data_IF_773298524261
#
_entry.id   IF_773298524261
#
_cell.length_a   1.000
_cell.length_b   1.000
_cell.length_c   1.000
_cell.angle_alpha   90.00
_cell.angle_beta   90.00
_cell.angle_gamma   90.00
#
_symmetry.space_group_name_H-M   'P 1'
#
loop_
_entity.id
_entity.type
_entity.pdbx_description
1 polymer ?
#
# COMPACT_ATOMS: atom_id res chain seq x y z
N UNK A 1 -7.03 -10.49 39.42
CA UNK A 1 -6.80 -12.28 38.93
C UNK A 1 -7.67 -12.85 38.90
N UNK A 2 -8.41 -12.78 37.64
CA UNK A 2 -9.48 -13.54 37.18
C UNK A 2 -9.50 -13.54 35.24
N UNK A 3 -7.81 -13.29 34.48
CA UNK A 3 -8.01 -13.10 33.51
C UNK A 3 -7.56 -15.36 33.11
N UNK A 4 -8.02 -15.14 32.02
CA UNK A 4 -7.74 -16.15 31.20
C UNK A 4 -8.67 -17.51 31.51
N UNK A 5 -9.45 -17.35 30.48
CA UNK A 5 -10.38 -18.21 29.73
C UNK A 5 -10.14 -17.72 28.20
N UNK A 6 -9.43 -16.95 27.63
CA UNK A 6 -9.47 -16.63 26.28
C UNK A 6 -10.20 -18.25 25.73
N UNK A 7 -11.36 -18.28 25.01
CA UNK A 7 -11.64 -18.84 24.53
C UNK A 7 -10.76 -19.10 23.23
N UNK A 8 -10.14 -20.00 23.06
CA UNK A 8 -9.15 -20.01 21.86
C UNK A 8 -9.80 -19.95 20.12
N UNK A 9 -11.08 -20.05 20.26
CA UNK A 9 -11.80 -19.92 18.94
C UNK A 9 -11.98 -18.37 18.86
N UNK A 10 -11.40 -16.96 20.24
CA UNK A 10 -11.74 -15.85 19.70
C UNK A 10 -10.75 -15.53 19.03
N UNK A 11 -9.61 -16.34 18.92
CA UNK A 11 -8.30 -15.80 18.03
C UNK A 11 -8.61 -16.12 16.62
N UNK A 12 -9.38 -16.80 16.12
CA UNK A 12 -10.34 -16.69 15.20
C UNK A 12 -11.53 -15.63 14.39
N UNK A 13 -11.89 -15.03 15.35
CA UNK A 13 -12.54 -14.16 15.41
C UNK A 13 -12.37 -12.71 14.60
N UNK A 14 -12.72 -12.58 13.27
CA UNK A 14 -12.64 -11.00 13.07
C UNK A 14 -12.79 -10.02 14.40
N UNK A 15 -11.95 -9.27 14.71
CA UNK A 15 -11.96 -8.19 15.57
C UNK A 15 -12.60 -7.19 15.41
N UNK A 16 -13.53 -6.87 14.42
CA UNK A 16 -14.35 -6.06 13.76
C UNK A 16 -15.76 -6.52 14.56
N UNK A 17 -16.01 -7.87 14.70
CA UNK A 17 -16.90 -8.87 15.49
C UNK A 17 -16.79 -8.68 17.07
N UNK A 18 -15.82 -8.31 17.55
CA UNK A 18 -15.38 -8.16 18.90
C UNK A 18 -15.38 -6.69 19.30
N UNK A 19 -15.24 -6.25 18.30
CA UNK A 19 -15.38 -4.75 18.32
C UNK A 19 -16.92 -3.87 18.56
N UNK A 20 -17.71 -4.58 17.67
CA UNK A 20 -19.50 -4.38 18.06
C UNK A 20 -19.80 -4.90 19.18
N UNK A 21 -18.99 -5.71 20.28
CA UNK A 21 -19.78 -5.79 21.56
C UNK A 21 -20.21 -4.62 22.08
N UNK A 22 -18.52 -3.58 22.30
CA UNK A 22 -19.07 -2.56 23.07
C UNK A 22 -18.73 -1.24 22.08
N UNK A 23 -19.55 -1.61 21.30
CA UNK A 23 -19.86 -0.12 20.25
C UNK A 23 -20.93 0.31 20.90
N UNK A 24 -19.99 2.55 20.85
CA UNK A 24 -21.53 2.87 20.97
C UNK A 24 -21.38 4.45 20.66
N UNK A 25 -22.09 5.12 20.59
CA UNK A 25 -22.65 6.15 19.76
C UNK A 25 -21.59 7.36 19.74
N UNK A 26 -20.53 7.56 20.35
CA UNK A 26 -19.38 8.46 20.37
C UNK A 26 -18.35 7.63 19.57
N UNK A 27 -18.12 6.42 20.29
CA UNK A 27 -16.74 5.85 19.02
C UNK A 27 -17.62 5.61 17.46
N UNK A 28 -18.61 5.21 17.09
CA UNK A 28 -19.13 5.55 15.91
C UNK A 28 -19.09 6.71 15.50
N UNK A 29 -19.46 7.88 15.81
CA UNK A 29 -18.45 9.57 15.11
C UNK A 29 -17.46 9.76 14.96
N UNK A 30 -16.37 9.22 16.49
CA UNK A 30 -14.98 9.46 15.80
C UNK A 30 -15.00 8.38 14.85
N UNK A 31 -15.28 7.06 14.36
CA UNK A 31 -14.63 6.42 13.38
C UNK A 31 -15.09 7.04 11.93
N UNK A 32 -16.15 7.51 12.31
CA UNK A 32 -16.90 8.07 10.90
C UNK A 32 -15.88 9.22 10.47
N UNK A 33 -15.86 10.04 11.34
CA UNK A 33 -14.66 10.91 11.16
C UNK A 33 -13.46 10.46 10.72
N UNK A 34 -12.69 9.65 11.61
CA UNK A 34 -11.77 9.05 11.17
C UNK A 34 -11.59 8.40 9.69
N UNK A 35 -13.14 7.75 9.58
CA UNK A 35 -13.07 7.09 8.50
C UNK A 35 -13.22 8.15 6.56
N UNK A 36 -13.60 9.28 6.70
CA UNK A 36 -13.97 10.36 5.86
C UNK A 36 -12.40 11.23 5.69
N UNK A 37 -12.09 11.49 7.08
CA UNK A 37 -10.55 11.76 6.66
C UNK A 37 -9.77 10.76 6.52
N UNK A 38 -9.36 9.65 6.51
CA UNK A 38 -8.55 8.12 5.68
C UNK A 38 -8.96 8.33 4.06
N UNK A 39 -9.95 8.30 4.23
CA UNK A 39 -11.12 7.91 2.88
C UNK A 39 -10.50 9.57 1.70
N UNK A 40 -10.46 10.32 1.84
CA UNK A 40 -10.13 11.82 1.27
C UNK A 40 -9.14 11.62 0.91
N UNK A 41 -7.68 10.74 1.90
CA UNK A 41 -6.34 10.99 1.65
C UNK A 41 -6.33 9.42 0.56
N UNK A 42 -6.91 8.21 1.22
CA UNK A 42 -6.47 6.81 0.29
C UNK A 42 -6.74 7.34 -1.30
N UNK A 43 -7.77 7.72 -1.86
CA UNK A 43 -8.63 7.85 -2.63
C UNK A 43 -7.78 8.30 -4.16
N UNK A 44 -6.97 9.26 -3.84
CA UNK A 44 -5.88 10.22 -4.63
C UNK A 44 -4.82 9.14 -4.69
N UNK A 45 -4.03 9.11 -3.40
CA UNK A 45 -2.98 7.99 -3.43
C UNK A 45 -3.28 6.59 -4.17
N UNK A 46 -4.17 6.44 -3.82
CA UNK A 46 -4.37 4.98 -4.66
C UNK A 46 -4.37 5.03 -6.12
N UNK A 47 -4.86 5.60 -6.56
CA UNK A 47 -5.00 6.21 -7.82
C UNK A 47 -3.40 6.29 -8.69
N UNK A 48 -2.72 7.23 -7.73
CA UNK A 48 -0.82 7.75 -7.72
C UNK A 48 -0.28 6.19 -8.05
N UNK A 49 -0.58 5.49 -7.15
CA UNK A 49 0.28 3.79 -7.65
C UNK A 49 -0.59 3.23 -8.53
N UNK A 50 -2.01 3.31 -8.84
CA UNK A 50 -2.38 2.40 -9.86
C UNK A 50 -1.84 3.38 -11.18
N UNK A 51 -1.48 4.05 -11.16
CA UNK A 51 -0.77 5.01 -12.46
C UNK A 51 0.47 4.58 -12.35
N UNK A 52 1.57 4.87 -11.24
CA UNK A 52 2.37 4.20 -11.23
C UNK A 52 3.07 3.17 -11.52
N UNK A 53 1.96 2.10 -11.43
CA UNK A 53 1.99 0.77 -11.67
C UNK A 53 1.77 0.44 -13.16
N UNK A 54 1.89 1.47 -13.79
CA UNK A 54 0.93 0.55 -14.96
C UNK A 54 -0.28 0.65 -15.23
N UNK A 55 -1.03 1.55 -13.94
CA UNK A 55 -3.18 0.53 -14.33
C UNK A 55 -3.65 2.12 -13.74
N UNK A 56 -5.06 1.66 -14.86
CA UNK A 56 -5.67 2.59 -15.06
C UNK A 56 -6.04 3.16 -13.25
N UNK A 57 -6.36 4.70 -13.11
CA UNK A 57 -6.37 5.26 -12.17
C UNK A 57 -8.01 4.78 -11.34
N UNK A 58 -8.36 4.27 -11.97
CA UNK A 58 -10.22 3.79 -11.31
C UNK A 58 -9.81 2.49 -10.83
N UNK A 59 -8.99 1.24 -11.66
CA UNK A 59 -8.46 0.39 -10.98
C UNK A 59 -7.88 0.47 -9.23
N UNK A 60 -7.43 1.79 -9.08
CA UNK A 60 -7.01 1.91 -7.71
C UNK A 60 -7.76 1.95 -7.03
N UNK A 61 -8.56 3.02 -7.72
CA UNK A 61 -9.83 3.08 -6.94
C UNK A 61 -10.52 2.26 -6.12
N UNK A 62 -11.32 0.85 -6.81
CA UNK A 62 -11.66 -0.59 -7.19
C UNK A 62 -11.27 -1.30 -5.49
N UNK A 63 -9.50 -1.30 -6.47
CA UNK A 63 -8.87 -1.81 -5.39
C UNK A 63 -8.70 -1.61 -3.83
N UNK A 64 -8.94 -0.30 -3.68
CA UNK A 64 -8.55 0.70 -2.34
C UNK A 64 -10.47 0.74 -1.53
N UNK A 65 -11.30 0.50 -2.20
CA UNK A 65 -12.22 0.07 -1.85
C UNK A 65 -12.83 -1.10 -1.48
N UNK A 66 -12.53 -2.41 -2.05
CA UNK A 66 -12.36 -3.64 -2.29
C UNK A 66 -11.81 -4.09 -0.61
N UNK A 67 -10.32 -4.13 -1.27
CA UNK A 67 -9.76 -4.61 -0.13
C UNK A 67 -9.29 -3.64 1.35
N UNK A 68 -9.77 -2.36 1.04
CA UNK A 68 -9.82 -1.50 2.64
C UNK A 68 -11.49 -1.96 3.53
N UNK A 69 -11.91 -2.67 2.69
CA UNK A 69 -13.37 -3.26 3.06
C UNK A 69 -13.58 -4.03 3.45
N UNK A 70 -12.58 -5.40 2.85
CA UNK A 70 -12.27 -6.85 3.39
C UNK A 70 -11.45 -7.12 4.20
N UNK A 71 -10.45 -6.05 4.01
CA UNK A 71 -9.33 -5.90 5.21
C UNK A 71 -9.67 -5.59 6.71
N UNK A 72 -10.38 -4.61 6.70
CA UNK A 72 -11.33 -3.61 8.05
C UNK A 72 -12.44 -4.62 8.38
N UNK A 73 -12.66 -5.17 7.29
CA UNK A 73 -14.06 -6.59 8.08
C UNK A 73 -13.61 -7.89 8.61
N UNK A 74 -12.67 -8.60 7.92
CA UNK A 74 -11.98 -9.69 8.31
C UNK A 74 -10.54 -9.33 9.74
N UNK A 75 -10.32 -8.56 9.21
CA UNK A 75 -8.77 -8.30 9.90
C UNK A 75 -8.80 -8.59 11.59
N UNK A 76 -7.68 -8.85 11.44
CA UNK A 76 -7.19 -9.13 13.10
C UNK A 76 -7.13 -8.12 13.83
N UNK A 77 -6.55 -6.40 13.76
CA UNK A 77 -6.53 -5.47 14.35
C UNK A 77 -7.75 -4.30 14.19
N UNK A 78 -7.97 -3.56 15.25
CA UNK A 78 -8.98 -3.08 15.47
C UNK A 78 -8.64 -1.27 14.36
N UNK A 79 -7.35 -1.22 14.67
CA UNK A 79 -6.47 0.29 13.57
C UNK A 79 -6.26 0.01 12.59
N UNK A 80 -5.86 -1.38 11.83
CA UNK A 80 -5.56 -2.00 9.94
C UNK A 80 -5.92 -0.93 9.00
N UNK A 81 -5.86 -0.36 8.30
CA UNK A 81 -6.41 -0.18 7.14
C UNK A 81 -5.47 -0.70 5.92
N UNK A 82 -6.02 -1.63 5.28
CA UNK A 82 -5.55 -1.96 4.25
C UNK A 82 -5.95 -1.54 2.50
N UNK A 83 -4.59 -0.97 1.97
CA UNK A 83 -4.17 0.06 0.98
C UNK A 83 -3.53 -0.51 0.61
N UNK A 84 -3.57 0.17 -1.12
CA UNK A 84 -2.00 0.26 -1.87
C UNK A 84 -0.69 0.77 -1.08
N UNK A 85 0.33 0.09 -1.54
CA UNK A 85 1.31 0.38 -0.70
C UNK A 85 2.65 0.87 -1.82
N UNK A 86 3.39 1.83 -1.76
CA UNK A 86 4.32 1.98 -2.48
C UNK A 86 5.36 1.15 -2.91
N UNK A 87 5.85 0.65 -1.71
CA UNK A 87 6.35 -0.78 -1.80
C UNK A 87 6.22 -1.44 -2.86
N UNK A 88 4.97 -1.87 -3.28
CA UNK A 88 4.93 -2.61 -4.16
C UNK A 88 4.65 -2.45 -5.66
N UNK A 89 4.67 -0.98 -5.59
CA UNK A 89 4.56 -0.38 -7.17
C UNK A 89 5.78 -1.15 -8.37
N UNK A 90 7.02 -1.35 -7.59
CA UNK A 90 8.10 -1.44 -8.45
C UNK A 90 7.77 -2.82 -9.11
N UNK A 91 7.61 -3.71 -7.76
CA UNK A 91 7.27 -4.97 -8.34
C UNK A 91 5.72 -5.68 -9.05
N UNK A 92 4.59 -5.03 -8.71
CA UNK A 92 3.58 -4.56 -9.48
C UNK A 92 3.83 -4.27 -11.22
N UNK A 93 4.31 -2.60 -11.26
CA UNK A 93 4.87 -2.43 -12.46
C UNK A 93 6.02 -2.89 -13.22
N UNK A 94 6.56 -4.24 -12.79
CA UNK A 94 7.60 -4.86 -13.34
C UNK A 94 6.35 -6.14 -14.06
N UNK A 95 5.55 -6.38 -13.04
CA UNK A 95 4.52 -7.96 -14.00
C UNK A 95 3.86 -7.34 -14.60
N UNK A 96 3.13 -5.80 -14.83
CA UNK A 96 2.09 -5.77 -15.86
C UNK A 96 3.19 -5.41 -16.94
N UNK A 97 4.49 -4.48 -16.58
CA UNK A 97 4.94 -4.79 -18.09
C UNK A 97 5.43 -6.08 -18.79
N UNK A 98 5.55 -7.01 -17.72
CA UNK A 98 5.86 -8.37 -18.75
C UNK A 98 4.99 -9.19 -19.23
N UNK A 99 3.82 -9.28 -18.04
CA UNK A 99 3.11 -10.31 -18.49
C UNK A 99 1.78 -9.60 -18.29
N UNK A 100 1.33 -8.72 -18.67
CA UNK A 100 0.01 -7.59 -18.82
C UNK A 100 -0.99 -7.95 -17.00
N UNK A 101 -2.32 -7.50 -17.60
CA UNK A 101 -3.18 -7.49 -16.00
C UNK A 101 -3.35 -8.78 -15.57
N UNK A 102 -3.63 -9.70 -16.73
CA UNK A 102 -3.74 -10.80 -16.67
C UNK A 102 -2.38 -11.80 -15.72
N UNK A 103 -1.08 -11.45 -15.87
CA UNK A 103 -0.52 -11.84 -15.05
C UNK A 103 -0.21 -11.48 -13.54
N UNK A 104 -0.62 -10.05 -13.88
CA UNK A 104 -0.81 -9.46 -12.03
C UNK A 104 -2.22 -10.05 -11.59
N UNK A 105 -3.10 -10.62 -11.72
CA UNK A 105 -4.17 -11.45 -11.56
C UNK A 105 -3.85 -12.67 -10.60
N UNK A 106 -3.11 -13.49 -11.41
CA UNK A 106 -2.31 -14.59 -11.54
C UNK A 106 -1.48 -14.66 -9.98
N UNK A 107 -0.53 -13.61 -10.27
CA UNK A 107 0.30 -13.34 -9.12
C UNK A 107 -0.06 -13.29 -7.70
N UNK A 108 -1.52 -11.98 -8.11
CA UNK A 108 -1.63 -12.01 -7.06
C UNK A 108 -2.55 -12.71 -6.07
N UNK A 109 -3.45 -13.81 -7.18
CA UNK A 109 -4.10 -15.37 -6.67
C UNK A 109 -3.32 -16.31 -5.98
N UNK A 110 -1.77 -16.21 -6.50
CA UNK A 110 -0.88 -16.94 -5.68
C UNK A 110 -0.62 -16.36 -4.32
N UNK A 111 0.04 -15.49 -4.22
CA UNK A 111 0.30 -14.64 -3.24
C UNK A 111 -0.79 -15.05 -2.33
N UNK A 112 -2.38 -14.40 -2.70
CA UNK A 112 -3.61 -14.82 -1.51
C UNK A 112 -3.35 -16.54 -0.95
N UNK A 113 -3.31 -17.33 -2.00
CA UNK A 113 -3.50 -18.59 -0.98
C UNK A 113 -2.25 -18.81 -0.06
N UNK A 114 -0.82 -18.21 -1.03
CA UNK A 114 0.21 -18.55 0.28
C UNK A 114 -0.07 -17.48 1.32
N UNK A 115 -0.24 -16.41 1.46
CA UNK A 115 -0.90 -15.67 2.59
C UNK A 115 -2.21 -16.71 3.40
N UNK A 116 -2.98 -17.07 2.93
CA UNK A 116 -3.87 -18.15 3.56
C UNK A 116 -3.18 -18.80 4.51
N UNK A 117 -2.63 -19.82 3.70
CA UNK A 117 -1.69 -21.07 4.13
C UNK A 117 -0.47 -20.52 5.49
N UNK A 118 -0.16 -19.35 5.51
CA UNK A 118 0.87 -18.73 6.62
C UNK A 118 0.29 -18.45 7.92
N UNK A 119 -1.46 -17.69 7.12
CA UNK A 119 -2.07 -17.95 8.65
C UNK A 119 -2.52 -19.00 9.13
N UNK A 120 -3.14 -19.93 8.40
CA UNK A 120 -3.66 -20.96 8.96
C UNK A 120 -2.94 -21.57 9.62
N UNK A 121 -1.74 -22.17 9.24
CA UNK A 121 -0.12 -22.59 10.14
C UNK A 121 0.47 -21.54 11.07
N UNK A 122 0.03 -20.58 11.16
CA UNK A 122 0.14 -19.78 12.60
C UNK A 122 1.84 -19.15 12.60
N UNK A 123 2.47 -19.15 10.95
CA UNK A 123 3.71 -18.91 10.64
C UNK A 123 4.12 -17.59 11.04
N UNK A 124 2.89 -16.47 10.91
CA UNK A 124 2.43 -15.16 10.73
C UNK A 124 3.12 -14.84 11.79
N UNK A 125 3.54 -15.41 13.32
CA UNK A 125 4.07 -15.26 14.47
C UNK A 125 5.21 -15.27 14.55
N UNK A 126 6.11 -15.84 13.01
CA UNK A 126 7.64 -15.40 13.09
C UNK A 126 7.95 -14.09 12.42
N UNK A 127 7.48 -13.17 12.22
CA UNK A 127 6.96 -11.79 12.10
C UNK A 127 8.09 -11.36 13.25
N UNK A 128 7.66 -11.50 14.65
CA UNK A 128 8.21 -10.84 15.59
C UNK A 128 9.95 -11.19 15.86
N UNK A 129 10.27 -12.45 14.77
CA UNK A 129 11.63 -12.69 15.17
C UNK A 129 11.93 -11.62 14.27
N UNK A 130 11.59 -10.84 13.39
CA UNK A 130 12.44 -9.61 12.25
C UNK A 130 13.27 -9.05 13.43
N UNK A 131 14.45 -8.47 13.52
CA UNK A 131 15.78 -7.52 13.93
C UNK A 131 14.61 -6.11 13.58
N UNK A 132 14.82 -5.36 14.74
CA UNK A 132 14.41 -3.70 14.47
C UNK A 132 15.33 -2.74 13.03
N UNK A 133 16.83 -3.46 13.16
CA UNK A 133 17.72 -2.98 11.93
C UNK A 133 17.17 -3.53 10.53
N UNK A 134 16.38 -4.81 10.22
CA UNK A 134 15.65 -5.37 8.94
C UNK A 134 14.75 -4.67 8.67
N UNK A 135 13.57 -4.45 9.58
CA UNK A 135 12.48 -3.59 9.34
C UNK A 135 12.86 -2.01 9.12
N UNK A 136 13.95 -1.03 9.50
CA UNK A 136 14.10 0.01 9.52
C UNK A 136 15.54 0.42 8.13
N UNK A 137 15.82 -0.68 7.64
CA UNK A 137 16.28 -0.45 6.57
C UNK A 137 15.24 -0.88 5.08
N UNK A 138 14.60 -1.61 5.66
CA UNK A 138 13.34 -2.05 4.37
C UNK A 138 12.61 -0.81 4.58
N UNK A 139 12.27 0.02 5.45
CA UNK A 139 11.27 1.29 5.53
C UNK A 139 12.08 2.65 4.79
N UNK A 140 13.39 2.60 4.88
CA UNK A 140 14.37 3.40 4.19
C UNK A 140 14.45 3.03 3.04
N UNK A 141 15.06 2.07 2.67
CA UNK A 141 14.73 1.81 0.96
C UNK A 141 13.61 1.87 0.26
N UNK A 142 12.38 1.63 0.64
CA UNK A 142 11.20 1.75 0.08
C UNK A 142 10.52 3.33 -0.03
N UNK A 143 10.93 4.29 1.27
CA UNK A 143 11.57 5.93 1.33
C UNK A 143 12.11 6.29 0.03
N UNK A 144 13.50 5.88 -0.07
CA UNK A 144 14.29 5.89 -0.80
C UNK A 144 13.63 5.61 -2.84
N UNK A 145 13.11 4.50 -2.47
CA UNK A 145 12.25 4.00 -4.07
C UNK A 145 11.28 5.28 -4.32
N UNK A 146 10.32 5.13 -3.23
CA UNK A 146 9.24 6.41 -3.96
C UNK A 146 9.96 8.22 -4.25
N UNK A 147 10.77 8.39 -3.20
CA UNK A 147 11.44 9.72 -3.67
C UNK A 147 11.57 9.50 -5.06
N UNK A 148 12.55 8.37 -5.42
CA UNK A 148 13.01 8.60 -6.48
C UNK A 148 12.22 8.16 -7.78
N UNK A 149 10.96 8.25 -7.83
CA UNK A 149 9.50 7.76 -8.70
C UNK A 149 9.23 9.90 -8.98
N UNK A 150 9.27 10.01 -7.66
CA UNK A 150 8.35 11.44 -7.29
C UNK A 150 9.56 12.47 -8.25
N UNK A 151 10.82 12.60 -8.12
CA UNK A 151 11.61 13.28 -8.64
C UNK A 151 11.10 13.45 -10.46
N UNK A 152 10.77 12.29 -11.05
CA UNK A 152 10.37 12.68 -12.26
C UNK A 152 9.06 13.57 -12.49
N UNK A 153 8.20 13.63 -11.81
CA UNK A 153 6.53 14.48 -11.56
C UNK A 153 7.05 15.59 -11.31
N UNK A 154 7.79 15.61 -9.94
CA UNK A 154 8.52 16.97 -9.64
C UNK A 154 9.20 17.40 -10.57
N UNK A 155 9.84 17.23 -11.21
CA UNK A 155 10.69 18.14 -12.39
C UNK A 155 9.85 18.09 -13.21
N UNK A 156 9.03 17.55 -14.00
CA UNK A 156 8.35 17.38 -15.24
C UNK A 156 9.01 16.69 -16.03
N UNK A 157 9.56 15.74 -16.06
CA UNK A 157 10.76 15.54 -17.10
C UNK A 157 9.66 14.15 -17.77
N UNK A 158 10.17 15.05 -19.39
CA UNK A 158 9.78 14.20 -20.41
C UNK A 158 10.09 12.93 -20.55
N UNK A 159 10.32 11.50 -20.38
CA UNK A 159 10.59 10.18 -20.29
C UNK A 159 9.76 9.37 -21.60
N UNK A 160 10.30 8.65 -21.97
CA UNK A 160 9.36 8.08 -23.48
C UNK A 160 9.27 6.70 -22.67
N UNK A 161 10.65 6.46 -21.83
CA UNK A 161 10.51 5.31 -20.88
C UNK A 161 10.50 4.91 -19.54
N UNK A 162 9.99 4.48 -18.72
CA UNK A 162 10.35 4.52 -16.82
C UNK A 162 10.48 3.00 -16.84
N UNK A 163 11.88 3.20 -16.36
CA UNK A 163 12.75 1.76 -16.55
C UNK A 163 12.47 1.67 -14.70
N UNK A 164 11.94 0.00 -14.47
CA UNK A 164 11.06 -0.50 -13.34
C UNK A 164 12.75 -0.59 -12.68
N UNK A 165 14.13 -0.99 -13.13
CA UNK A 165 15.04 -0.63 -12.00
C UNK A 165 15.46 0.61 -11.37
N UNK A 166 15.90 0.26 -9.89
CA UNK A 166 15.85 2.09 -9.40
C UNK A 166 17.25 2.66 -10.36
N UNK A 167 18.97 1.52 -10.90
CA UNK A 167 19.94 2.15 -11.07
C UNK A 167 19.32 2.90 -12.93
N UNK A 168 18.44 1.75 -13.16
CA UNK A 168 18.05 2.06 -14.60
C UNK A 168 17.30 3.98 -14.80
N UNK A 169 16.16 4.06 -13.22
CA UNK A 169 15.52 5.41 -13.74
C UNK A 169 16.67 6.23 -12.95
N UNK A 170 17.38 6.11 -12.46
CA UNK A 170 18.24 7.13 -12.23
C UNK A 170 19.00 7.39 -12.67
N UNK A 171 19.61 7.17 -13.57
CA UNK A 171 20.52 7.35 -15.28
C UNK A 171 19.56 7.65 -16.29
N UNK A 172 18.20 7.40 -16.27
CA UNK A 172 16.96 7.91 -17.01
C UNK A 172 16.86 9.17 -17.01
N UNK A 173 16.66 9.60 -15.35
CA UNK A 173 16.71 10.88 -15.06
C UNK A 173 18.21 11.40 -15.16
N UNK A 174 18.83 11.47 -15.61
CA UNK A 174 20.30 11.95 -15.52
C UNK A 174 20.45 12.32 -16.64
N UNK A 175 19.86 11.77 -18.18
CA UNK A 175 19.61 11.71 -18.96
C UNK A 175 18.67 12.82 -19.66
N UNK A 176 17.53 12.90 -18.86
CA UNK A 176 16.34 13.92 -19.16
C UNK A 176 16.54 15.18 -18.22
N UNK A 177 17.84 15.72 -17.56
CA UNK A 177 17.46 16.71 -17.18
C UNK A 177 17.35 18.46 -17.96
N UNK A 178 17.82 18.20 -19.34
CA UNK A 178 17.36 18.73 -20.27
C UNK A 178 16.06 19.59 -20.27
N UNK A 179 15.04 18.39 -20.08
CA UNK A 179 13.59 18.53 -20.30
C UNK A 179 13.06 19.00 -18.88
N UNK A 180 13.73 19.68 -17.85
CA UNK A 180 13.20 20.24 -16.93
C UNK A 180 11.95 21.16 -16.99
N UNK A 181 10.55 21.28 -16.61
CA UNK A 181 9.62 22.00 -16.39
C UNK A 181 9.65 23.06 -15.86
N UNK A 182 10.01 24.31 -16.07
CA UNK A 182 10.13 25.16 -14.42
C UNK A 182 8.45 25.33 -13.99
N UNK A 183 7.46 25.34 -15.05
CA UNK A 183 5.77 25.03 -14.47
C UNK A 183 5.38 24.19 -13.34
N UNK A 184 6.05 22.79 -13.94
CA UNK A 184 6.07 21.79 -13.00
C UNK A 184 7.04 21.93 -12.14
N UNK A 185 8.05 22.25 -11.67
CA UNK A 185 9.31 22.65 -10.33
C UNK A 185 7.96 23.96 -9.59
N UNK A 186 7.77 24.88 -10.22
CA UNK A 186 6.92 25.80 -9.25
C UNK A 186 5.37 25.37 -8.96
N UNK A 187 5.07 24.23 -9.61
CA UNK A 187 3.71 23.82 -9.04
C UNK A 187 4.12 22.75 -7.66
N UNK A 188 5.33 22.08 -7.65
CA UNK A 188 5.76 21.30 -6.97
C UNK A 188 6.04 21.84 -5.52
N UNK A 189 6.67 22.58 -5.84
CA UNK A 189 7.25 23.98 -4.61
C UNK A 189 6.11 24.77 -3.98
N UNK A 190 4.75 24.87 -4.72
CA UNK A 190 3.70 25.52 -4.08
C UNK A 190 2.74 24.29 -2.98
N UNK A 191 3.14 23.14 -3.49
CA UNK A 191 2.25 22.03 -2.67
C UNK A 191 3.34 21.34 -1.57
N UNK A 192 4.39 21.51 -1.57
CA UNK A 192 5.22 21.59 -0.07
C UNK A 192 4.89 22.63 0.62
#
# INVERSE_FOLDING_TARGET
RMMAMDNAWEAWLPKSILALRDYDRATFRHDLIAGITVGLVALPLAMAFAIASGLTPQAGIYCAIVTGFIISALGGSRVQIGGPTGAFVVVVSGIVAQHGVAGLFMCTMMAGVMLVILGVTGTGTAVRFIPRPVVVGFTNGIAILIASTQVRDFLGLQMTENPGEFLGRLAAIGRHLDTISPAAVGLGVMTL
#
